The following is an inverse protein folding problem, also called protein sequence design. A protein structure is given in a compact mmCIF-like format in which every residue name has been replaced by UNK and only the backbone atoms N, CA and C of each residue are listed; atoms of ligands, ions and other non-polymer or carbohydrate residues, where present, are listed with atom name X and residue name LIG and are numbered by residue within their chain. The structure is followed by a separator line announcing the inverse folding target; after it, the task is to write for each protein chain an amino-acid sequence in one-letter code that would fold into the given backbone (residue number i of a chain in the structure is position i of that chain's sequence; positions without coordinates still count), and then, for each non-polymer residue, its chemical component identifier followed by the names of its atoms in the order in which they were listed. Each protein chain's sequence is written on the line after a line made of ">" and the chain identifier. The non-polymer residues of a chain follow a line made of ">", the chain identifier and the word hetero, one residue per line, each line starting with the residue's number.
data_IF_865295206792
#
_entry.id   IF_865295206792
#
_cell.length_a   1.000
_cell.length_b   1.000
_cell.length_c   1.000
_cell.angle_alpha   90.00
_cell.angle_beta   90.00
_cell.angle_gamma   90.00
#
_symmetry.space_group_name_H-M   'P 1'
#
loop_
_entity.id
_entity.type
_entity.pdbx_description
1 polymer ?
#
# COMPACT_ATOMS: atom_id res chain seq x y z
N UNK A 1 -5.86 -49.58 25.61
CA UNK A 1 -4.35 -49.03 24.92
C UNK A 1 -4.87 -47.92 23.76
N UNK A 2 -3.94 -47.02 23.46
CA UNK A 2 -3.74 -45.89 22.31
C UNK A 2 -5.02 -45.18 22.42
N UNK A 3 -5.30 -43.67 22.39
CA UNK A 3 -4.09 -43.10 22.14
C UNK A 3 -4.57 -41.75 21.57
N UNK A 4 -4.57 -40.39 22.49
CA UNK A 4 -4.82 -38.98 22.21
C UNK A 4 -4.54 -38.77 20.00
N UNK A 5 -4.96 -38.21 19.50
CA UNK A 5 -4.72 -36.82 18.97
C UNK A 5 -5.37 -36.15 18.08
N UNK A 6 -5.43 -34.60 18.81
CA UNK A 6 -6.02 -33.31 18.16
C UNK A 6 -5.18 -33.25 17.24
N UNK A 7 -5.30 -32.55 15.79
CA UNK A 7 -4.80 -31.96 15.18
C UNK A 7 -5.06 -30.36 15.66
N UNK A 8 -4.19 -29.84 16.59
CA UNK A 8 -4.09 -27.96 16.89
C UNK A 8 -3.34 -28.10 15.51
N UNK A 9 -4.37 -26.96 14.59
CA UNK A 9 -3.53 -26.65 13.61
C UNK A 9 -3.29 -25.16 13.99
N UNK A 10 -2.48 -24.66 14.82
CA UNK A 10 -2.32 -23.91 15.07
C UNK A 10 -1.36 -22.86 13.80
N UNK A 11 -2.81 -22.10 13.31
CA UNK A 11 -2.13 -20.90 11.92
C UNK A 11 -1.75 -20.03 12.51
N UNK A 12 -0.33 -19.50 12.15
CA UNK A 12 -0.09 -18.14 12.92
C UNK A 12 -1.03 -17.32 12.54
N UNK A 13 -1.42 -16.79 13.68
CA UNK A 13 -2.44 -15.64 13.66
C UNK A 13 -1.45 -14.55 13.04
N UNK A 14 -1.82 -13.95 11.94
CA UNK A 14 -1.49 -13.21 11.22
C UNK A 14 -2.50 -11.83 11.60
N UNK A 15 -2.09 -11.22 12.41
CA UNK A 15 -2.80 -10.54 13.21
C UNK A 15 -3.55 -9.49 12.29
N UNK A 16 -4.77 -10.21 12.17
CA UNK A 16 -6.10 -9.63 11.19
C UNK A 16 -6.49 -8.79 11.67
N UNK A 17 -6.47 -6.89 11.10
CA UNK A 17 -6.68 -5.89 12.29
C UNK A 17 -8.06 -6.13 12.57
N UNK A 18 -7.89 -5.91 13.91
CA UNK A 18 -8.90 -6.23 14.73
C UNK A 18 -10.33 -5.21 14.67
N UNK A 19 -10.98 -4.82 13.89
CA UNK A 19 -11.99 -3.91 13.48
C UNK A 19 -12.95 -4.21 12.55
N UNK A 20 -13.97 -3.54 11.94
CA UNK A 20 -15.40 -3.59 10.76
C UNK A 20 -14.23 -2.97 10.09
N UNK A 21 -13.93 -3.82 8.75
CA UNK A 21 -12.68 -3.54 7.59
C UNK A 21 -13.16 -1.94 7.09
N UNK A 22 -11.80 -0.75 6.70
CA UNK A 22 -12.38 -0.03 6.28
C UNK A 22 -13.09 0.02 5.17
N UNK A 23 -14.12 0.55 5.24
CA UNK A 23 -15.66 0.53 4.08
C UNK A 23 -15.11 0.90 2.82
N UNK A 24 -15.56 0.53 1.54
CA UNK A 24 -14.91 0.60 0.27
C UNK A 24 -14.92 2.28 0.14
N UNK A 25 -16.01 2.96 0.49
CA UNK A 25 -15.76 4.37 0.09
C UNK A 25 -14.19 5.07 0.50
N UNK A 26 -13.70 4.67 1.86
CA UNK A 26 -13.14 5.23 2.69
C UNK A 26 -11.45 5.30 2.10
N UNK A 27 -11.43 3.47 1.30
CA UNK A 27 -10.14 2.73 0.52
C UNK A 27 -10.07 3.90 -0.74
N UNK A 28 -11.55 4.31 -1.15
CA UNK A 28 -11.31 5.07 -2.25
C UNK A 28 -11.09 6.31 -2.55
N UNK A 29 -11.34 6.95 -1.40
CA UNK A 29 -11.21 8.11 -1.19
C UNK A 29 -9.61 8.25 -0.94
N UNK A 30 -9.02 7.76 -0.14
CA UNK A 30 -7.89 7.15 -0.06
C UNK A 30 -6.93 7.01 -1.34
N UNK A 31 -7.16 6.11 -2.39
CA UNK A 31 -6.66 5.83 -3.14
C UNK A 31 -7.45 6.97 -4.39
N UNK A 32 -7.62 7.85 -3.93
CA UNK A 32 -8.24 8.98 -5.26
C UNK A 32 -7.06 10.21 -4.42
N UNK A 33 -6.92 10.24 -2.94
CA UNK A 33 -5.93 11.31 -2.94
C UNK A 33 -4.47 10.86 -3.19
N UNK A 34 -4.09 9.73 -3.12
CA UNK A 34 -2.92 8.54 -3.39
C UNK A 34 -2.85 9.14 -5.10
N UNK A 35 -3.54 8.95 -5.41
CA UNK A 35 -3.59 8.84 -7.31
C UNK A 35 -3.52 10.32 -7.89
N UNK A 36 -3.99 11.54 -6.99
CA UNK A 36 -3.85 12.61 -7.62
C UNK A 36 -2.11 13.20 -7.36
N UNK A 37 -1.46 12.50 -6.77
CA UNK A 37 -0.27 12.85 -6.14
C UNK A 37 0.85 11.94 -6.93
N UNK A 38 0.43 10.86 -7.67
CA UNK A 38 0.90 10.31 -8.30
C UNK A 38 0.99 10.72 -10.09
N UNK A 39 2.12 11.32 -9.86
CA UNK A 39 2.79 12.03 -11.30
C UNK A 39 3.23 10.97 -12.31
N UNK A 40 2.35 10.48 -13.29
CA UNK A 40 2.38 9.10 -13.83
C UNK A 40 3.46 9.63 -15.29
N UNK A 41 3.75 10.96 -14.94
CA UNK A 41 4.05 11.47 -16.70
C UNK A 41 5.74 11.23 -16.22
N UNK A 42 6.03 11.71 -14.86
CA UNK A 42 7.45 11.39 -14.72
C UNK A 42 8.46 10.14 -15.03
N UNK A 43 7.68 8.74 -15.40
CA UNK A 43 7.99 7.73 -15.33
C UNK A 43 8.41 6.91 -16.80
N UNK A 44 9.68 6.91 -16.97
CA UNK A 44 10.23 6.19 -17.62
C UNK A 44 9.25 5.20 -18.54
N UNK A 45 9.18 4.88 -19.78
CA UNK A 45 8.40 3.73 -20.67
C UNK A 45 8.88 2.18 -19.97
N UNK A 46 9.77 2.01 -19.76
CA UNK A 46 10.39 0.92 -18.78
C UNK A 46 9.64 0.77 -17.20
N UNK A 47 9.28 2.20 -16.82
CA UNK A 47 8.57 1.98 -15.78
C UNK A 47 6.67 1.85 -15.71
N UNK A 48 6.69 2.24 -16.84
CA UNK A 48 5.14 2.34 -16.98
C UNK A 48 4.65 0.80 -17.31
N UNK A 49 5.78 -0.20 -17.48
CA UNK A 49 5.38 -1.71 -17.78
C UNK A 49 5.38 -2.39 -16.28
N UNK A 50 6.07 -1.94 -15.51
CA UNK A 50 6.19 -2.22 -14.17
C UNK A 50 5.56 -2.10 -12.95
N UNK A 51 4.54 -2.85 -12.42
CA UNK A 51 3.76 -2.40 -11.41
C UNK A 51 4.51 -3.05 -10.19
N UNK A 52 4.48 -2.00 -9.39
CA UNK A 52 5.02 -2.01 -8.14
C UNK A 52 4.34 -2.11 -6.89
N UNK A 53 4.48 -2.89 -5.95
CA UNK A 53 4.00 -2.85 -4.80
C UNK A 53 4.47 -2.37 -3.59
N UNK A 54 4.30 -1.53 -3.21
CA UNK A 54 4.80 -0.44 -1.86
C UNK A 54 3.84 -0.75 -1.05
N UNK A 55 4.43 -1.11 0.51
CA UNK A 55 3.71 -0.87 1.95
C UNK A 55 4.80 0.24 2.25
N UNK A 56 3.20 0.85 3.13
CA UNK A 56 4.11 2.08 4.37
C UNK A 56 3.09 1.73 5.48
N UNK A 57 3.70 2.52 6.30
CA UNK A 57 2.61 2.78 7.47
C UNK A 57 2.40 4.28 7.82
N UNK A 58 1.06 4.45 8.04
CA UNK A 58 0.82 5.66 8.19
C UNK A 58 0.78 6.00 10.55
N UNK A 59 1.02 7.27 10.82
CA UNK A 59 0.70 7.84 11.82
C UNK A 59 -1.01 7.93 11.86
N UNK A 60 -1.63 8.05 13.08
CA UNK A 60 -2.31 8.87 14.05
C UNK A 60 -2.97 9.39 13.17
N UNK A 61 -2.17 10.62 12.55
CA UNK A 61 -2.36 12.01 12.02
C UNK A 61 -2.71 11.48 10.86
N UNK A 62 -2.79 10.68 9.44
CA UNK A 62 -3.08 10.36 8.56
C UNK A 62 -1.88 10.28 7.95
N UNK A 63 -0.50 10.56 8.36
CA UNK A 63 1.05 10.96 7.61
C UNK A 63 1.68 9.92 7.60
N UNK A 64 2.25 9.49 6.51
CA UNK A 64 3.08 8.34 6.19
C UNK A 64 4.34 8.46 6.69
N UNK A 65 4.51 7.60 7.44
CA UNK A 65 6.19 7.40 8.33
C UNK A 65 7.15 6.62 6.97
N UNK A 66 8.33 7.84 6.43
CA UNK A 66 8.69 7.42 5.49
C UNK A 66 9.59 6.34 5.51
N UNK A 67 10.41 6.46 7.15
CA UNK A 67 11.53 5.14 7.02
C UNK A 67 10.50 3.80 7.09
N UNK A 68 8.85 3.40 7.03
CA UNK A 68 8.60 2.63 6.48
C UNK A 68 8.21 1.73 5.59
N UNK A 69 8.61 3.03 4.68
CA UNK A 69 8.51 2.83 2.97
C UNK A 69 9.22 2.18 1.96
N UNK A 70 8.07 0.80 1.89
CA UNK A 70 9.79 -0.26 1.31
C UNK A 70 8.77 -0.96 -0.08
N UNK A 71 9.27 -1.24 -0.86
CA UNK A 71 8.70 -2.37 -2.38
C UNK A 71 8.61 -3.52 -1.60
N UNK A 72 7.36 -4.28 -1.54
CA UNK A 72 7.86 -5.13 -1.13
C UNK A 72 7.32 -6.46 -2.38
N UNK A 73 7.30 -6.19 -3.40
CA UNK A 73 7.72 -6.91 -4.63
C UNK A 73 6.94 -5.52 -6.01
N UNK A 74 7.51 -6.30 -7.10
CA UNK A 74 7.02 -5.74 -8.74
C UNK A 74 6.65 -6.89 -10.21
N UNK A 75 5.86 -6.53 -10.80
CA UNK A 75 5.32 -7.56 -11.82
C UNK A 75 5.66 -6.79 -12.74
N UNK A 76 6.02 -7.62 -13.66
CA UNK A 76 5.99 -6.80 -15.00
C UNK A 76 7.47 -5.93 -15.67
N UNK A 77 8.15 -5.59 -16.88
CA UNK A 77 8.72 -4.98 -16.80
C UNK A 77 10.45 -5.04 -16.27
N UNK A 78 11.26 -3.80 -15.97
CA UNK A 78 12.20 -4.74 -15.71
C UNK A 78 12.85 -4.12 -13.98
N UNK A 79 13.94 -4.81 -13.34
CA UNK A 79 14.05 -4.44 -11.96
C UNK A 79 14.61 -2.82 -12.14
N UNK A 80 15.34 -2.51 -12.94
CA UNK A 80 15.67 -0.96 -13.32
C UNK A 80 14.02 -0.13 -13.23
N UNK A 81 13.29 -0.38 -14.12
CA UNK A 81 12.03 0.22 -14.20
C UNK A 81 10.99 0.28 -12.99
N UNK A 82 11.14 -0.75 -12.12
CA UNK A 82 10.49 -1.38 -10.90
C UNK A 82 11.10 -0.14 -10.10
N UNK A 83 12.51 0.00 -10.07
CA UNK A 83 13.16 0.45 -9.04
C UNK A 83 12.67 1.98 -9.08
N UNK A 84 12.84 2.95 -10.37
CA UNK A 84 12.29 3.89 -10.70
C UNK A 84 10.83 4.20 -10.31
N UNK A 85 10.12 3.37 -10.83
CA UNK A 85 8.51 3.14 -10.31
C UNK A 85 8.27 3.22 -8.44
N UNK A 86 8.45 2.53 -7.65
CA UNK A 86 9.52 2.84 -6.60
C UNK A 86 9.91 4.06 -6.04
N UNK A 87 10.74 5.02 -6.35
CA UNK A 87 11.31 6.17 -6.20
C UNK A 87 10.03 6.88 -6.65
N UNK A 88 9.52 6.93 -7.74
CA UNK A 88 8.91 7.92 -8.04
C UNK A 88 7.42 7.85 -7.20
N UNK A 89 6.97 6.33 -6.61
CA UNK A 89 6.29 6.16 -5.98
C UNK A 89 6.42 6.61 -4.22
N UNK A 90 7.54 6.81 -3.57
CA UNK A 90 7.79 6.84 -2.75
C UNK A 90 7.70 8.42 -2.83
N UNK A 91 7.88 9.40 -3.37
CA UNK A 91 7.82 10.47 -3.71
C UNK A 91 6.64 11.56 -3.30
N UNK A 92 5.48 10.52 -4.10
CA UNK A 92 4.92 10.92 -4.85
C UNK A 92 3.72 10.69 -2.71
N UNK A 93 3.34 9.67 -1.93
CA UNK A 93 2.94 9.92 -1.19
C UNK A 93 3.48 10.35 -0.34
N UNK A 94 4.82 10.56 -0.03
CA UNK A 94 5.63 11.56 1.11
C UNK A 94 4.74 13.11 0.30
N UNK A 95 4.96 13.72 -0.85
CA UNK A 95 4.56 14.56 -1.25
C UNK A 95 2.59 14.72 -0.95
N UNK A 96 2.04 14.14 -0.90
CA UNK A 96 0.76 14.10 -0.59
C UNK A 96 0.37 13.78 0.56
N UNK A 97 1.04 12.29 1.89
CA UNK A 97 0.89 12.42 2.70
C UNK A 97 1.02 13.16 3.72
N UNK A 98 1.95 14.78 3.55
CA UNK A 98 2.43 15.58 4.10
C UNK A 98 1.51 16.51 4.42
N UNK A 99 0.08 15.85 4.42
CA UNK A 99 -1.08 17.33 4.92
C UNK A 99 -1.41 16.09 5.66
N UNK A 100 -1.38 14.89 5.78
CA UNK A 100 -2.36 13.81 6.22
C UNK A 100 -3.71 13.33 5.68
N UNK A 101 -3.81 11.82 5.48
CA UNK A 101 -4.86 11.26 4.74
C UNK A 101 -6.25 11.77 5.96
N UNK A 102 -7.65 12.28 5.15
CA UNK A 102 -8.73 12.05 6.16
C UNK A 102 -9.50 10.43 6.31
N UNK A 103 -8.60 9.81 7.60
CA UNK A 103 -8.59 8.59 7.65
C UNK A 103 -9.79 8.70 8.88
N UNK A 104 -10.58 7.67 9.38
CA UNK A 104 -10.94 7.66 10.77
C UNK A 104 -10.30 7.35 11.69
N UNK A 105 -9.43 7.87 12.93
CA UNK A 105 -8.91 7.10 13.90
C UNK A 105 -9.34 6.28 15.06
N UNK A 106 -10.82 5.97 14.65
CA UNK A 106 -11.13 4.76 15.46
C UNK A 106 -11.37 3.11 14.66
N UNK A 107 -10.27 3.84 13.39
CA UNK A 107 -9.91 2.39 12.72
C UNK A 107 -8.77 2.47 12.60
N UNK A 108 -8.06 2.76 13.19
CA UNK A 108 -6.01 3.06 13.00
C UNK A 108 -5.37 2.11 12.53
N UNK A 109 -5.71 0.44 13.05
CA UNK A 109 -5.39 -0.47 12.85
C UNK A 109 -5.51 -1.52 11.95
N UNK A 110 -6.79 -0.50 11.40
CA UNK A 110 -6.76 -1.12 9.76
C UNK A 110 -6.33 -0.36 8.88
N UNK A 111 -5.69 0.34 8.98
CA UNK A 111 -5.27 1.36 7.80
C UNK A 111 -3.80 2.28 8.25
N UNK A 112 -3.49 1.92 9.39
CA UNK A 112 -1.77 1.73 9.96
C UNK A 112 -1.16 1.26 8.75
N UNK A 113 -1.17 0.01 8.56
CA UNK A 113 -0.20 -0.19 7.17
C UNK A 113 -1.10 -0.26 5.88
N UNK A 114 -0.62 0.32 5.23
CA UNK A 114 -1.28 0.20 3.74
C UNK A 114 -0.37 -0.47 2.44
N UNK A 115 -0.71 -1.37 1.91
CA UNK A 115 -0.38 -1.99 0.45
C UNK A 115 -0.60 -1.40 -0.24
N UNK A 116 -0.56 -0.83 -1.08
CA UNK A 116 -0.59 -0.04 -2.70
C UNK A 116 -0.07 -0.44 -3.78
N UNK A 117 -0.83 -1.57 -4.45
CA UNK A 117 -0.44 -2.00 -6.26
C UNK A 117 -0.36 -0.71 -7.00
N UNK A 118 1.11 -0.14 -7.35
CA UNK A 118 0.97 0.93 -8.64
C UNK A 118 1.23 0.42 -9.93
N UNK A 119 0.26 0.40 -10.66
CA UNK A 119 0.01 -0.15 -12.02
C UNK A 119 -0.34 1.18 -12.78
N UNK A 120 0.82 1.68 -13.62
CA UNK A 120 0.73 2.33 -14.49
C UNK A 120 -0.43 2.54 -15.52
N UNK A 121 -0.41 0.92 -16.12
CA UNK A 121 -2.08 0.74 -17.22
C UNK A 121 -2.63 0.98 -16.61
N UNK A 122 -3.32 1.15 -15.36
CA UNK A 122 -4.61 1.25 -14.64
C UNK A 122 -4.76 2.78 -14.68
N UNK A 123 -3.53 3.67 -13.97
CA UNK A 123 -3.93 4.61 -13.16
C UNK A 123 -3.68 5.62 -14.30
N UNK A 124 -3.68 5.09 -15.60
CA UNK A 124 -3.82 6.58 -16.97
C UNK A 124 -5.11 6.62 -17.14
N UNK A 125 -5.76 7.43 -16.06
CA UNK A 125 -6.96 7.85 -16.31
C UNK A 125 -7.02 9.43 -17.04
N UNK A 126 -7.87 8.59 -18.12
CA UNK A 126 -7.27 9.97 -19.44
C UNK A 126 -8.49 11.07 -19.70
#
# INVERSE_FOLDING_TARGET
>A
MAGLQTADTGTPATSAPTGPPLTGGQKDAFLLEVGRCWILGALSTNAMQSKVVVRFELNRDGTPDIGSIRMTGFEGGTAAGAKKAYETARRAIIRCGKNGYNLPTDKYEQWKIVNITFNPENMRLK
#
